data_IF_692158596291
#
_entry.id   IF_692158596291
#
_cell.length_a   1.000
_cell.length_b   1.000
_cell.length_c   1.000
_cell.angle_alpha   90.00
_cell.angle_beta   90.00
_cell.angle_gamma   90.00
#
_symmetry.space_group_name_H-M   'P 1'
#
loop_
_entity.id
_entity.type
_entity.pdbx_description
1 polymer ?
#
# COMPACT_ATOMS: atom_id res chain seq x y z
N UNK A 1 0.58 20.45 2.67
CA UNK A 1 0.17 21.39 2.22
C UNK A 1 1.21 20.64 0.68
N UNK A 2 0.71 20.49 -0.18
CA UNK A 2 2.17 20.42 -1.69
C UNK A 2 1.90 21.75 -1.80
N UNK A 3 3.84 21.98 -2.02
CA UNK A 3 4.26 22.73 -2.43
C UNK A 3 3.45 23.13 -3.94
N UNK A 4 3.55 22.27 -4.58
CA UNK A 4 3.37 22.02 -6.00
C UNK A 4 1.72 22.81 -6.26
N UNK A 5 1.41 22.54 -5.78
CA UNK A 5 -0.37 22.79 -5.63
C UNK A 5 -1.23 23.71 -4.75
N UNK A 6 -0.48 25.10 -4.10
CA UNK A 6 -1.03 25.48 -2.71
C UNK A 6 -2.55 25.51 -2.99
N UNK A 7 -2.88 25.95 -4.03
CA UNK A 7 -4.65 26.63 -4.23
C UNK A 7 -5.41 25.54 -4.89
N UNK A 8 -4.74 24.13 -4.72
CA UNK A 8 -5.28 23.02 -5.39
C UNK A 8 -6.65 22.25 -3.83
N UNK A 9 -7.37 22.21 -3.70
CA UNK A 9 -8.68 21.63 -3.55
C UNK A 9 -9.52 20.47 -3.80
N UNK A 10 -8.89 19.30 -3.19
CA UNK A 10 -10.16 18.05 -3.74
C UNK A 10 -11.49 18.03 -3.74
N UNK A 11 -12.59 17.77 -4.19
CA UNK A 11 -13.61 18.20 -3.89
C UNK A 11 -14.17 17.72 -2.23
N UNK A 12 -13.92 16.25 -2.02
CA UNK A 12 -13.77 15.09 -0.90
C UNK A 12 -13.31 16.11 -0.02
N UNK A 13 -12.06 16.55 0.54
CA UNK A 13 -11.04 17.38 1.19
C UNK A 13 -11.83 18.32 2.16
N UNK A 14 -11.98 18.54 3.32
CA UNK A 14 -12.40 19.07 4.44
C UNK A 14 -11.50 20.08 5.04
N UNK A 15 -11.89 20.25 6.51
CA UNK A 15 -10.59 21.05 6.88
C UNK A 15 -10.08 19.89 8.00
N UNK A 16 -10.99 18.66 8.41
CA UNK A 16 -10.28 17.82 9.25
C UNK A 16 -9.22 17.12 8.55
N UNK A 17 -9.14 16.78 6.94
CA UNK A 17 -8.51 16.18 6.10
C UNK A 17 -7.01 16.87 6.16
N UNK A 18 -7.37 18.58 6.37
CA UNK A 18 -6.05 19.25 6.24
C UNK A 18 -5.20 19.56 7.21
N UNK A 19 -6.02 19.11 8.33
CA UNK A 19 -5.42 19.20 9.80
C UNK A 19 -4.78 17.61 9.86
N UNK A 20 -5.14 16.65 9.51
CA UNK A 20 -4.37 15.57 9.27
C UNK A 20 -3.36 15.41 8.44
N UNK A 21 -3.44 15.99 7.39
CA UNK A 21 -2.06 15.95 6.22
C UNK A 21 -1.14 16.61 6.78
N UNK A 22 -1.19 18.08 7.40
CA UNK A 22 -0.51 18.78 8.46
C UNK A 22 0.46 17.49 9.33
N UNK A 23 -0.33 17.05 9.85
CA UNK A 23 0.04 16.50 11.05
C UNK A 23 0.91 15.17 10.42
N UNK A 24 0.50 14.32 9.42
CA UNK A 24 1.16 13.21 8.91
C UNK A 24 2.40 13.71 8.37
N UNK A 25 2.54 14.81 7.95
CA UNK A 25 3.90 15.57 6.71
C UNK A 25 4.42 15.48 8.15
N UNK A 26 4.36 15.70 9.39
CA UNK A 26 5.39 16.42 10.24
C UNK A 26 5.64 15.09 10.78
N UNK A 27 4.97 14.02 11.14
CA UNK A 27 5.16 12.69 11.71
C UNK A 27 6.18 12.31 10.68
N UNK A 28 5.76 11.98 9.43
CA UNK A 28 6.92 11.58 8.28
C UNK A 28 8.06 12.14 8.18
N UNK A 29 7.94 13.59 8.23
CA UNK A 29 9.19 14.25 8.32
C UNK A 29 10.69 13.80 9.67
N UNK A 30 9.70 13.56 10.70
CA UNK A 30 10.51 13.30 12.22
C UNK A 30 11.27 11.89 12.43
N UNK A 31 10.01 10.92 11.78
CA UNK A 31 10.31 9.78 12.37
C UNK A 31 10.28 8.78 10.91
N UNK A 32 10.27 9.14 9.63
CA UNK A 32 10.52 8.19 8.62
C UNK A 32 11.60 8.65 8.00
N UNK A 33 11.52 9.91 7.51
CA UNK A 33 12.78 10.52 6.18
C UNK A 33 14.08 10.18 7.30
N UNK A 34 14.50 10.56 8.29
CA UNK A 34 15.53 10.72 8.95
C UNK A 34 16.17 8.69 9.10
N UNK A 35 15.26 8.15 8.79
CA UNK A 35 15.86 6.37 9.17
C UNK A 35 15.73 5.48 7.65
N UNK A 36 15.17 6.74 6.79
CA UNK A 36 15.34 5.64 5.39
C UNK A 36 16.25 5.04 4.97
N UNK A 37 17.55 5.56 5.25
CA UNK A 37 19.35 4.89 4.62
C UNK A 37 19.08 3.94 5.81
N UNK A 38 18.86 3.72 7.32
CA UNK A 38 18.94 2.82 7.69
C UNK A 38 17.62 1.34 7.81
N UNK A 39 16.77 1.88 7.23
CA UNK A 39 16.13 0.81 7.33
C UNK A 39 15.67 -0.12 5.90
N UNK A 40 16.75 0.33 4.75
CA UNK A 40 16.76 0.37 3.04
C UNK A 40 18.02 -1.20 4.00
N UNK A 41 18.65 -0.27 4.76
CA UNK A 41 19.81 -1.43 5.22
C UNK A 41 19.67 -2.81 5.79
N UNK A 42 18.54 -2.62 6.69
CA UNK A 42 18.35 -3.46 7.55
C UNK A 42 16.83 -4.28 6.99
N UNK A 43 16.38 -3.79 5.30
CA UNK A 43 15.05 -4.38 4.75
C UNK A 43 14.55 -4.44 5.79
N UNK A 44 13.43 -3.59 6.42
CA UNK A 44 12.83 -2.98 7.49
C UNK A 44 12.74 -2.38 8.12
N UNK A 45 11.53 -1.74 8.53
CA UNK A 45 11.35 -0.34 9.32
C UNK A 45 11.80 -1.06 10.87
N UNK A 46 11.85 -0.32 11.74
CA UNK A 46 12.01 -0.74 13.45
C UNK A 46 10.60 -0.94 13.78
N UNK A 47 10.07 -1.94 14.83
CA UNK A 47 8.93 -2.76 15.72
C UNK A 47 8.33 -1.34 15.84
N UNK A 48 8.92 -0.51 16.64
CA UNK A 48 8.52 0.80 17.59
C UNK A 48 7.99 1.50 16.44
N UNK A 49 8.39 1.64 15.52
CA UNK A 49 7.49 2.41 14.08
C UNK A 49 5.97 2.10 13.91
N UNK A 50 5.85 1.16 14.05
CA UNK A 50 4.27 0.65 14.39
C UNK A 50 3.63 1.28 15.53
N UNK A 51 3.98 1.38 16.31
CA UNK A 51 3.78 1.92 17.77
C UNK A 51 3.47 3.16 17.38
N UNK A 52 4.56 3.96 17.31
CA UNK A 52 4.51 5.39 17.07
C UNK A 52 3.26 5.92 16.17
N UNK A 53 3.77 5.51 14.81
CA UNK A 53 2.17 5.23 14.12
C UNK A 53 0.42 5.38 14.50
N UNK A 54 0.81 4.51 15.53
CA UNK A 54 -0.51 3.87 16.63
C UNK A 54 -0.69 5.37 17.79
N UNK A 55 0.25 5.38 18.26
CA UNK A 55 0.45 6.92 19.06
C UNK A 55 0.07 8.14 18.33
N UNK A 56 0.52 8.02 17.18
CA UNK A 56 -0.04 9.37 16.56
C UNK A 56 -1.06 9.40 15.91
N UNK A 57 -2.27 8.38 16.14
CA UNK A 57 -3.29 8.30 15.28
C UNK A 57 -3.51 7.95 13.69
N UNK A 58 -2.00 7.64 13.56
CA UNK A 58 -2.02 7.22 11.63
C UNK A 58 -2.47 5.82 11.34
N UNK A 59 -2.73 5.06 12.31
CA UNK A 59 -3.49 3.98 12.07
C UNK A 59 -5.07 4.44 12.49
N UNK A 60 -6.05 2.97 11.58
CA UNK A 60 -6.95 3.16 12.01
C UNK A 60 -8.09 4.02 11.82
N UNK A 61 -7.56 5.31 10.80
CA UNK A 61 -8.27 6.44 10.45
C UNK A 61 -9.74 6.34 9.95
N UNK A 62 -10.21 5.06 9.28
CA UNK A 62 -11.42 5.31 9.06
C UNK A 62 -12.57 3.56 9.00
N UNK A 63 -11.28 3.44 10.39
CA UNK A 63 -12.40 2.29 11.28
C UNK A 63 -12.97 2.87 12.27
N UNK A 64 -14.17 2.57 12.93
CA UNK A 64 -14.72 2.60 14.42
C UNK A 64 -14.42 3.04 15.24
N UNK A 65 -14.90 4.16 15.67
CA UNK A 65 -13.82 4.39 16.87
C UNK A 65 -14.27 3.76 18.08
N UNK A 66 -15.15 2.65 17.86
CA UNK A 66 -15.31 1.54 19.42
C UNK A 66 -14.50 0.20 19.43
N UNK A 67 -13.68 0.52 18.56
CA UNK A 67 -12.82 -0.26 17.95
C UNK A 67 -10.86 0.57 18.54
N UNK A 68 -11.37 1.83 18.53
CA UNK A 68 -9.99 2.79 18.65
C UNK A 68 -9.65 3.33 17.50
N UNK A 69 -10.28 3.57 16.36
CA UNK A 69 -10.38 4.11 15.08
C UNK A 69 -10.61 5.65 15.20
N UNK A 70 -10.78 6.42 13.95
CA UNK A 70 -11.00 7.79 14.32
C UNK A 70 -12.25 7.96 13.50
N UNK A 71 -12.89 6.93 12.77
CA UNK A 71 -14.32 6.96 12.12
C UNK A 71 -14.51 8.04 11.42
N UNK A 72 -13.16 8.27 10.56
CA UNK A 72 -13.39 8.78 9.47
C UNK A 72 -13.79 8.22 7.89
N UNK A 73 -13.51 9.21 6.82
CA UNK A 73 -14.06 8.49 5.56
C UNK A 73 -12.97 8.16 4.91
N UNK A 74 -12.70 7.65 4.09
CA UNK A 74 -11.90 7.30 2.80
C UNK A 74 -10.57 8.03 2.50
N UNK A 75 -10.83 8.85 2.57
CA UNK A 75 -10.19 10.40 2.09
C UNK A 75 -9.01 10.38 3.44
N UNK A 76 -9.25 10.09 4.61
CA UNK A 76 -8.71 10.15 5.79
C UNK A 76 -7.36 9.05 5.41
N UNK A 77 -7.56 7.98 4.86
CA UNK A 77 -6.54 6.77 4.35
C UNK A 77 -5.79 7.80 3.29
N UNK A 78 -6.62 8.57 2.10
CA UNK A 78 -6.36 8.80 1.11
C UNK A 78 -4.70 10.15 1.48
N UNK A 79 -5.51 10.60 2.09
CA UNK A 79 -4.51 11.95 3.09
C UNK A 79 -2.62 10.92 3.43
N UNK A 80 -2.87 10.37 3.99
CA UNK A 80 -1.49 9.77 4.73
C UNK A 80 -1.20 9.22 3.96
N UNK A 81 -2.00 8.25 2.77
CA UNK A 81 -0.73 7.78 1.76
C UNK A 81 -0.36 8.67 0.63
N UNK A 82 -0.60 10.01 0.36
CA UNK A 82 -0.19 11.08 -0.16
C UNK A 82 0.90 11.12 0.50
N UNK A 83 0.99 11.68 1.93
CA UNK A 83 1.84 12.09 2.65
C UNK A 83 3.52 11.40 2.63
N UNK A 84 3.14 10.24 3.33
CA UNK A 84 3.59 8.92 2.89
C UNK A 84 4.98 8.90 1.71
N UNK A 85 4.39 9.32 0.84
CA UNK A 85 4.75 9.06 -0.61
C UNK A 85 5.31 10.61 -0.80
N UNK A 86 4.59 11.70 -0.68
CA UNK A 86 5.87 12.89 -0.74
C UNK A 86 7.00 13.15 0.37
N UNK A 87 6.86 12.39 1.76
CA UNK A 87 7.91 12.66 2.47
C UNK A 87 9.36 11.50 1.85
N UNK A 88 8.55 11.06 0.86
CA UNK A 88 9.98 9.70 0.03
C UNK A 88 9.74 8.59 0.98
N UNK A 89 8.69 8.23 2.23
CA UNK A 89 8.87 7.13 2.76
C UNK A 89 8.36 5.96 2.15
N UNK A 90 9.69 5.30 1.23
CA UNK A 90 9.68 3.94 0.41
C UNK A 90 10.08 2.78 1.58
N UNK A 91 9.69 2.66 2.43
CA UNK A 91 9.94 1.88 3.68
C UNK A 91 8.77 1.01 4.13
N UNK A 92 8.14 2.30 5.31
CA UNK A 92 7.16 1.64 5.63
C UNK A 92 5.56 0.94 5.22
N UNK A 93 5.21 -0.21 5.43
CA UNK A 93 4.65 -1.19 4.97
C UNK A 93 2.77 -0.73 5.08
N UNK A 94 2.82 0.43 5.70
CA UNK A 94 1.53 1.30 6.31
C UNK A 94 0.30 1.15 5.41
N UNK A 95 0.59 0.85 3.94
CA UNK A 95 -0.46 0.83 3.04
C UNK A 95 -1.30 -0.81 3.18
N UNK A 96 -0.45 -1.87 3.25
CA UNK A 96 -0.78 -2.61 3.57
C UNK A 96 -1.25 -3.09 4.68
N UNK A 97 -0.98 -2.71 5.94
CA UNK A 97 -1.36 -2.74 7.44
C UNK A 97 -2.79 -2.04 7.40
N UNK A 98 -3.45 -0.65 8.21
CA UNK A 98 -4.37 -0.38 8.12
C UNK A 98 -5.10 -0.15 7.39
N UNK A 99 -4.95 0.36 6.33
CA UNK A 99 -5.98 1.02 5.16
C UNK A 99 -6.44 0.01 4.02
N UNK A 100 -5.56 -1.02 4.38
CA UNK A 100 -5.99 -2.51 3.33
C UNK A 100 -6.46 -3.61 4.41
N UNK A 101 -5.77 -4.18 5.33
CA UNK A 101 -5.60 -5.56 6.05
C UNK A 101 -6.88 -5.29 6.93
N UNK A 102 -6.87 -4.44 7.56
CA UNK A 102 -7.45 -3.91 9.02
C UNK A 102 -8.84 -3.90 8.53
N UNK A 103 -9.21 -3.46 7.14
CA UNK A 103 -10.43 -3.37 6.45
C UNK A 103 -11.16 -4.65 6.23
N UNK A 104 -10.01 -6.08 6.15
CA UNK A 104 -11.16 -7.27 5.48
C UNK A 104 -11.54 -7.78 7.07
N UNK A 105 -10.83 -7.72 8.38
CA UNK A 105 -11.44 -7.81 9.34
C UNK A 105 -12.91 -7.03 9.75
N UNK A 106 -12.90 -5.82 9.89
CA UNK A 106 -13.81 -4.40 10.04
C UNK A 106 -15.20 -5.18 8.94
N UNK A 107 -14.48 -5.17 7.78
CA UNK A 107 -16.00 -5.71 6.68
C UNK A 107 -16.58 -7.29 7.16
N UNK A 108 -15.61 -8.25 6.99
CA UNK A 108 -15.91 -9.48 7.34
C UNK A 108 -15.99 -10.25 8.59
N UNK A 109 -15.39 -9.77 9.63
CA UNK A 109 -15.13 -9.95 10.72
C UNK A 109 -16.31 -10.20 11.42
N UNK A 110 -16.66 -11.25 12.82
CA UNK A 110 -17.59 -11.32 13.72
C UNK A 110 -17.10 -10.40 15.20
N UNK A 111 -18.13 -9.83 15.39
CA UNK A 111 -17.88 -8.65 16.45
C UNK A 111 -16.67 -9.52 17.44
N UNK A 112 -16.57 -10.48 17.98
CA UNK A 112 -15.29 -11.09 18.82
C UNK A 112 -14.16 -11.01 17.74
N UNK A 113 -14.22 -11.18 16.24
CA UNK A 113 -13.15 -10.74 15.90
C UNK A 113 -12.61 -10.11 15.77
N UNK A 114 -13.20 -8.72 15.11
CA UNK A 114 -13.31 -7.25 15.72
C UNK A 114 -12.32 -6.78 16.97
N UNK A 115 -13.22 -7.15 18.01
CA UNK A 115 -13.08 -6.82 19.66
C UNK A 115 -11.61 -7.39 19.74
N UNK A 116 -11.06 -8.75 19.13
CA UNK A 116 -10.07 -9.11 19.60
C UNK A 116 -8.72 -8.73 18.55
N UNK A 117 -8.97 -8.24 17.39
CA UNK A 117 -7.88 -8.13 16.25
C UNK A 117 -7.68 -6.50 16.06
N UNK A 118 -8.83 -5.50 15.73
CA UNK A 118 -8.61 -4.25 15.39
C UNK A 118 -8.13 -3.14 16.05
N UNK A 119 -8.19 -3.36 17.99
CA UNK A 119 -7.40 -2.11 18.92
C UNK A 119 -6.36 -2.49 18.57
N UNK A 120 -5.53 -3.73 18.40
CA UNK A 120 -4.23 -4.09 18.31
C UNK A 120 -3.63 -3.80 17.32
N UNK A 121 -4.41 -4.35 16.19
CA UNK A 121 -3.57 -3.52 14.79
C UNK A 121 -3.60 -1.95 14.74
N UNK A 122 -4.58 -0.87 15.52
CA UNK A 122 -4.53 0.59 15.48
C UNK A 122 -3.42 1.06 16.60
N UNK A 123 -3.41 0.13 17.60
CA UNK A 123 -2.03 0.82 18.47
C UNK A 123 -0.98 0.24 17.91
N UNK A 124 -1.03 -0.22 16.82
CA UNK A 124 0.55 -1.10 16.28
C UNK A 124 0.63 -2.23 17.46
N UNK A 125 0.08 -3.09 17.94
CA UNK A 125 0.89 -3.39 19.08
C UNK A 125 0.98 -5.09 18.28
N UNK A 126 -0.29 -5.25 17.06
CA UNK A 126 -0.27 -6.03 16.17
C UNK A 126 -0.24 -5.79 14.77
N UNK A 127 1.36 -5.82 14.00
CA UNK A 127 1.18 -5.75 12.95
C UNK A 127 0.48 -6.71 11.90
N UNK A 128 -0.47 -6.62 10.81
CA UNK A 128 -0.54 -6.82 9.64
C UNK A 128 -0.25 -7.13 8.76
N UNK A 129 -0.52 -8.33 8.04
CA UNK A 129 0.09 -8.65 6.74
C UNK A 129 -0.46 -9.49 5.78
N UNK A 130 -1.04 -9.63 4.57
CA UNK A 130 -1.71 -10.28 3.90
C UNK A 130 -1.21 -10.80 2.75
N UNK A 131 -1.53 -12.72 2.96
CA UNK A 131 -1.19 -13.56 2.52
C UNK A 131 -1.63 -13.94 1.13
N UNK A 132 -1.78 -13.42 0.06
CA UNK A 132 -2.36 -14.24 -0.97
C UNK A 132 -1.29 -14.49 -2.08
N UNK A 133 -0.33 -14.03 -3.29
CA UNK A 133 0.52 -14.65 -3.91
C UNK A 133 1.16 -15.46 -3.32
N UNK A 134 1.36 -16.60 -4.40
CA UNK A 134 2.37 -17.43 -4.40
C UNK A 134 3.35 -18.10 -6.00
N UNK A 135 4.43 -18.82 -5.67
CA UNK A 135 5.37 -18.79 -6.40
C UNK A 135 4.56 -19.03 -8.04
N UNK A 136 3.17 -19.83 -7.84
CA UNK A 136 2.44 -19.71 -9.09
C UNK A 136 1.83 -19.47 -9.48
N UNK A 137 0.96 -18.32 -8.29
CA UNK A 137 -0.17 -17.98 -8.68
C UNK A 137 -0.16 -16.16 -8.48
N UNK A 138 -0.12 -15.26 -9.30
CA UNK A 138 -0.01 -13.68 -9.08
C UNK A 138 -1.66 -13.07 -9.40
N UNK A 139 -1.43 -12.57 -10.39
CA UNK A 139 -2.55 -11.87 -11.52
C UNK A 139 -3.77 -13.10 -11.43
N UNK A 140 -3.69 -14.54 -11.20
CA UNK A 140 -4.56 -15.63 -11.46
C UNK A 140 -4.70 -15.97 -9.97
N UNK A 141 -5.36 -15.36 -8.97
CA UNK A 141 -5.61 -15.70 -7.84
C UNK A 141 -6.30 -17.18 -7.64
N UNK A 142 -7.25 -17.39 -8.85
CA UNK A 142 -7.95 -18.60 -8.65
C UNK A 142 -7.19 -19.83 -8.19
N UNK A 143 -6.22 -19.77 -8.66
CA UNK A 143 -5.26 -20.76 -9.12
C UNK A 143 -3.86 -20.86 -8.16
N UNK A 144 -4.47 -20.43 -6.82
CA UNK A 144 -3.69 -21.04 -5.57
C UNK A 144 -3.50 -22.23 -5.30
N UNK A 145 -2.07 -22.58 -4.15
CA UNK A 145 -2.25 -23.94 -4.04
C UNK A 145 -2.49 -24.45 -2.71
N UNK A 146 -1.81 -23.21 -1.74
CA UNK A 146 -2.16 -23.16 -0.55
C UNK A 146 -3.91 -23.96 -0.21
N UNK A 147 -4.18 -25.12 0.67
CA UNK A 147 -4.93 -25.41 1.44
C UNK A 147 -4.91 -25.14 2.82
N UNK A 148 -6.26 -24.89 3.04
CA UNK A 148 -6.37 -25.04 5.02
C UNK A 148 -7.52 -26.56 4.91
N UNK A 149 -7.49 -27.31 5.55
CA UNK A 149 -8.45 -28.29 5.57
C UNK A 149 -8.39 -28.64 6.96
N UNK A 150 -9.25 -28.53 7.39
CA UNK A 150 -10.57 -28.84 8.53
C UNK A 150 -10.32 -29.47 9.18
N UNK A 151 -9.42 -29.78 10.79
CA UNK A 151 -9.36 -30.73 11.06
C UNK A 151 -10.06 -30.79 12.40
N UNK A 152 -10.60 -31.38 12.95
CA UNK A 152 -11.46 -30.83 14.01
C UNK A 152 -11.82 -29.46 14.59
N UNK A 153 -11.43 -28.70 15.48
CA UNK A 153 -11.43 -27.49 16.13
C UNK A 153 -9.91 -26.59 15.38
N UNK A 154 -9.38 -27.38 14.21
CA UNK A 154 -8.47 -26.32 13.67
C UNK A 154 -8.83 -26.32 12.53
N UNK A 155 -7.46 -25.77 11.36
CA UNK A 155 -7.64 -25.89 9.80
C UNK A 155 -6.02 -26.09 10.01
N UNK A 156 -5.57 -27.36 8.89
CA UNK A 156 -4.17 -27.18 9.06
C UNK A 156 -3.67 -27.09 7.07
N UNK A 157 -3.32 -25.74 7.65
CA UNK A 157 -2.59 -25.45 6.54
C UNK A 157 -1.12 -25.80 6.11
N UNK A 158 -1.40 -25.87 4.24
CA UNK A 158 -0.56 -26.33 3.51
C UNK A 158 0.13 -25.16 2.49
N UNK A 159 1.39 -24.92 2.22
CA UNK A 159 1.59 -24.32 0.98
C UNK A 159 2.68 -23.17 1.41
N UNK A 160 2.81 -22.20 0.39
CA UNK A 160 3.60 -21.41 0.24
C UNK A 160 3.04 -20.25 -0.27
N UNK A 161 3.37 -18.79 0.59
CA UNK A 161 3.18 -17.64 -0.39
C UNK A 161 4.31 -16.85 -0.61
N UNK A 162 4.61 -15.73 -1.32
CA UNK A 162 5.86 -15.29 -1.82
C UNK A 162 5.54 -13.44 -2.33
N UNK A 163 6.42 -12.75 -1.42
CA UNK A 163 6.23 -11.12 -2.35
C UNK A 163 5.13 -10.59 -0.81
N UNK A 164 5.47 -11.04 0.31
CA UNK A 164 4.78 -10.95 1.51
C UNK A 164 5.43 -9.30 2.17
N UNK A 165 4.52 -8.30 1.96
CA UNK A 165 4.75 -7.08 2.54
C UNK A 165 4.67 -7.54 3.89
N UNK A 166 5.41 -6.76 5.01
CA UNK A 166 5.15 -6.72 6.70
C UNK A 166 5.21 -8.48 7.22
N UNK A 167 5.87 -9.05 6.24
CA UNK A 167 6.23 -10.37 6.71
C UNK A 167 6.69 -10.63 7.62
N UNK A 168 7.87 -10.23 8.02
CA UNK A 168 8.88 -9.74 9.14
C UNK A 168 8.53 -9.62 10.92
N UNK A 169 7.51 -8.39 10.35
CA UNK A 169 7.05 -7.81 12.11
C UNK A 169 5.35 -8.63 11.77
N UNK A 170 4.74 -9.12 10.87
CA UNK A 170 3.47 -9.54 11.00
C UNK A 170 3.18 -10.34 12.34
N UNK A 171 2.12 -9.78 13.07
CA UNK A 171 1.56 -10.99 14.39
C UNK A 171 0.50 -10.86 13.78
N UNK A 172 -0.34 -10.67 12.77
CA UNK A 172 -1.20 -11.28 12.25
C UNK A 172 -1.19 -11.20 10.68
N UNK A 173 -1.83 -12.26 10.29
CA UNK A 173 -1.57 -12.86 9.09
C UNK A 173 -2.90 -13.29 8.35
N UNK A 174 -3.18 -12.58 7.62
CA UNK A 174 -4.73 -12.92 7.27
C UNK A 174 -3.86 -13.82 5.41
N UNK A 175 -4.26 -15.44 5.44
CA UNK A 175 -3.68 -16.14 4.96
C UNK A 175 -4.98 -16.84 3.80
N UNK A 176 -4.95 -16.38 2.43
CA UNK A 176 -5.51 -16.48 1.37
C UNK A 176 -5.45 -17.93 0.99
N UNK A 177 -6.61 -19.21 1.37
CA UNK A 177 -5.78 -20.37 1.25
C UNK A 177 -7.34 -21.52 0.40
N UNK A 178 -7.40 -22.53 -0.15
CA UNK A 178 -8.65 -23.47 -0.06
C UNK A 178 -9.07 -24.10 0.83
N UNK A 179 -10.07 -23.67 1.44
CA UNK A 179 -11.10 -24.71 2.28
C UNK A 179 -11.33 -25.74 1.45
N UNK A 180 -11.52 -25.82 0.42
CA UNK A 180 -12.29 -26.85 -0.21
C UNK A 180 -11.75 -26.87 -1.97
N UNK A 181 -9.92 -27.46 -2.03
CA UNK A 181 -9.86 -27.77 -3.36
C UNK A 181 -10.33 -27.72 -4.73
N UNK A 182 -11.74 -28.42 -4.17
CA UNK A 182 -12.15 -28.95 -5.82
C UNK A 182 -13.37 -27.96 -6.13
N UNK A 183 -13.71 -26.99 -5.36
CA UNK A 183 -14.48 -25.95 -5.50
C UNK A 183 -14.10 -25.00 -6.53
N UNK A 184 -12.98 -24.76 -7.12
CA UNK A 184 -12.38 -23.52 -7.83
C UNK A 184 -12.09 -22.31 -6.64
N UNK A 185 -12.64 -21.05 -7.25
CA UNK A 185 -12.47 -19.83 -6.62
C UNK A 185 -13.78 -20.20 -5.62
N UNK A 186 -14.69 -20.36 -5.34
CA UNK A 186 -15.61 -20.84 -4.30
C UNK A 186 -15.22 -21.70 -3.17
N UNK A 187 -13.86 -22.17 -3.28
CA UNK A 187 -13.08 -23.15 -2.01
C UNK A 187 -12.24 -22.53 -1.39
N UNK A 188 -11.91 -21.06 -2.10
CA UNK A 188 -10.87 -19.71 -1.28
C UNK A 188 -11.87 -19.12 -0.16
N UNK A 189 -10.98 -19.45 0.79
CA UNK A 189 -11.13 -18.99 2.40
C UNK A 189 -10.34 -17.94 3.10
N UNK A 190 -10.45 -16.92 3.75
CA UNK A 190 -9.34 -16.25 4.08
C UNK A 190 -9.15 -16.87 5.68
N UNK A 191 -8.17 -16.77 6.13
CA UNK A 191 -8.22 -17.87 7.46
C UNK A 191 -6.92 -16.76 8.50
N UNK A 192 -7.29 -15.98 9.37
CA UNK A 192 -6.28 -15.61 10.31
C UNK A 192 -5.18 -16.14 11.17
N UNK A 193 -4.17 -15.75 10.68
CA UNK A 193 -2.94 -16.60 11.99
C UNK A 193 -2.27 -15.79 13.33
N UNK A 194 -2.57 -15.83 14.23
CA UNK A 194 -1.79 -15.17 15.16
C UNK A 194 -0.31 -15.82 15.47
N UNK A 195 0.60 -15.36 14.40
CA UNK A 195 1.83 -15.97 14.18
C UNK A 195 2.96 -15.96 15.05
N UNK A 196 2.42 -15.27 16.60
CA UNK A 196 3.39 -15.53 17.84
C UNK A 196 2.41 -17.02 19.01
N UNK A 197 1.04 -17.39 18.23
CA UNK A 197 0.76 -18.29 18.69
C UNK A 197 1.82 -19.51 18.41
N UNK A 198 1.84 -20.58 19.41
CA UNK A 198 2.69 -21.45 18.83
C UNK A 198 1.59 -22.70 18.08
N UNK A 199 1.86 -22.12 16.50
CA UNK A 199 0.82 -22.51 15.26
C UNK A 199 1.53 -23.85 15.03
N UNK A 200 2.90 -24.27 14.89
CA UNK A 200 3.31 -25.40 14.88
C UNK A 200 3.39 -24.65 12.84
N UNK A 201 4.88 -25.35 12.55
CA UNK A 201 4.84 -25.34 11.09
C UNK A 201 4.80 -24.10 10.44
N UNK A 202 4.96 -23.01 10.63
CA UNK A 202 5.46 -21.71 10.26
C UNK A 202 6.55 -21.17 10.36
N UNK A 203 7.06 -20.65 8.92
CA UNK A 203 8.23 -20.80 9.08
C UNK A 203 8.14 -19.31 7.95
N UNK A 204 9.23 -18.06 8.49
CA UNK A 204 9.62 -17.04 7.45
C UNK A 204 10.56 -17.47 7.02
N UNK A 205 10.26 -17.53 5.55
CA UNK A 205 11.62 -17.48 4.58
C UNK A 205 12.55 -16.00 4.18
N UNK A 206 13.11 -16.40 3.02
CA UNK A 206 13.97 -15.21 3.25
C UNK A 206 13.55 -13.57 2.71
N UNK A 207 13.72 -12.35 3.44
CA UNK A 207 14.00 -11.05 2.84
C UNK A 207 14.22 -11.02 1.60
N UNK A 208 13.25 -10.61 0.35
CA UNK A 208 13.20 -10.78 -1.22
C UNK A 208 14.33 -9.11 -1.10
N UNK A 209 15.13 -9.41 -2.11
CA UNK A 209 15.81 -8.25 -2.34
C UNK A 209 14.95 -7.99 -3.65
N UNK A 210 15.08 -6.57 -4.08
CA UNK A 210 14.15 -6.03 -4.64
C UNK A 210 14.57 -4.60 -5.25
N UNK A 211 14.14 -4.52 -6.71
CA UNK A 211 14.71 -3.01 -7.17
C UNK A 211 14.65 -1.58 -6.28
N UNK A 212 13.47 -1.63 -5.51
CA UNK A 212 13.02 -0.77 -4.79
C UNK A 212 12.95 -0.80 -3.80
N UNK A 213 12.36 0.17 -2.30
CA UNK A 213 11.45 0.44 -1.53
C UNK A 213 11.99 -0.77 -0.62
N UNK A 214 13.82 -0.47 -0.33
CA UNK A 214 14.69 -1.84 0.32
C UNK A 214 14.22 -1.86 1.92
N UNK A 215 13.63 -0.65 2.21
CA UNK A 215 13.45 -0.77 3.95
C UNK A 215 12.03 -1.39 3.76
N UNK A 216 11.37 -1.44 2.96
CA UNK A 216 9.64 -2.41 2.93
C UNK A 216 10.11 -3.68 2.88
N UNK A 217 9.64 -4.39 4.40
CA UNK A 217 10.75 -6.25 4.25
C UNK A 217 9.00 -6.91 3.16
N UNK A 218 9.63 -7.85 2.28
CA UNK A 218 8.97 -8.14 1.87
C UNK A 218 9.25 -9.86 2.05
N UNK A 219 8.42 -10.82 1.91
CA UNK A 219 9.19 -12.11 2.30
C UNK A 219 8.69 -13.42 1.86
N UNK A 220 9.24 -14.19 1.81
CA UNK A 220 8.43 -15.93 1.46
C UNK A 220 8.06 -16.38 3.09
N UNK A 221 6.97 -16.90 3.25
CA UNK A 221 6.30 -17.37 3.92
C UNK A 221 5.82 -19.06 3.87
N UNK A 222 5.82 -19.99 4.65
CA UNK A 222 5.96 -21.39 4.67
C UNK A 222 4.57 -22.28 5.59
N UNK A 223 4.00 -22.90 5.46
CA UNK A 223 3.38 -23.55 5.70
C UNK A 223 3.38 -25.40 5.71
N UNK A 224 3.56 -26.19 6.80
CA UNK A 224 3.96 -27.07 6.87
C UNK A 224 3.37 -27.63 8.18
N UNK A 225 1.83 -28.31 7.81
CA UNK A 225 0.86 -28.86 8.44
C UNK A 225 0.70 -27.50 9.75
N UNK A 226 0.87 -26.16 9.58
CA UNK A 226 0.47 -25.13 10.36
C UNK A 226 -1.08 -25.15 11.12
N UNK A 227 -1.27 -25.43 12.54
CA UNK A 227 -2.60 -25.50 12.99
C UNK A 227 -2.90 -24.27 13.02
N UNK A 228 -4.17 -23.55 12.63
CA UNK A 228 -4.81 -22.47 13.01
C UNK A 228 -6.80 -22.49 13.68
N UNK A 229 -6.48 -22.18 14.52
CA UNK A 229 -8.28 -22.22 15.17
C UNK A 229 -9.17 -22.16 14.10
N UNK A 230 -10.28 -22.82 13.99
CA UNK A 230 -11.45 -22.83 13.37
C UNK A 230 -12.23 -21.79 13.38
N UNK A 231 -12.17 -21.05 14.65
CA UNK A 231 -12.87 -19.73 15.06
C UNK A 231 -11.73 -18.35 14.50
N UNK A 232 -10.61 -18.70 13.96
CA UNK A 232 -10.19 -17.41 12.95
C UNK A 232 -10.44 -17.78 11.35
N UNK A 233 -11.04 -18.93 11.20
CA UNK A 233 -11.88 -17.94 9.86
C UNK A 233 -12.67 -16.95 9.96
N UNK A 234 -12.06 -15.88 8.58
CA UNK A 234 -12.87 -14.77 8.86
C UNK A 234 -14.00 -14.58 8.12
N UNK A 235 -15.19 -14.19 9.48
CA UNK A 235 -16.26 -14.41 9.33
C UNK A 235 -16.92 -15.84 9.30
N UNK A 236 -18.20 -16.39 8.82
CA UNK A 236 -18.70 -17.08 9.55
C UNK A 236 -19.21 -18.45 8.57
N UNK A 237 -18.32 -18.52 7.26
CA UNK A 237 -18.39 -19.13 6.10
C UNK A 237 -17.06 -19.30 5.47
N UNK A 238 -16.65 -20.57 4.91
CA UNK A 238 -15.83 -20.96 3.98
C UNK A 238 -16.39 -20.86 2.85
N UNK A 239 -15.62 -20.57 1.83
CA UNK A 239 -15.38 -20.37 0.50
C UNK A 239 -15.86 -19.08 0.10
N UNK A 240 -16.21 -18.07 0.95
CA UNK A 240 -16.10 -16.75 0.19
C UNK A 240 -15.23 -15.92 0.39
N UNK A 241 -13.85 -16.53 0.49
CA UNK A 241 -12.66 -15.40 0.20
C UNK A 241 -12.68 -14.83 -1.18
N UNK A 242 -12.52 -15.38 -1.97
CA UNK A 242 -12.49 -15.03 -3.31
C UNK A 242 -13.59 -13.61 -3.67
N UNK A 243 -14.70 -13.73 -3.11
CA UNK A 243 -15.35 -12.75 -3.35
C UNK A 243 -15.11 -11.41 -2.62
N UNK A 244 -14.33 -11.96 -1.67
CA UNK A 244 -13.83 -10.36 -0.31
C UNK A 244 -13.21 -10.11 -0.34
N UNK A 245 -12.12 -10.53 -1.46
CA UNK A 245 -10.78 -10.45 -2.12
C UNK A 245 -11.42 -9.34 -3.27
N UNK A 246 -12.10 -9.72 -4.06
CA UNK A 246 -12.67 -9.10 -4.92
C UNK A 246 -12.98 -8.03 -4.89
N UNK A 247 -14.14 -7.81 -3.86
CA UNK A 247 -14.70 -6.16 -2.92
C UNK A 247 -13.73 -5.37 -2.21
N UNK A 248 -12.79 -6.15 -1.81
CA UNK A 248 -11.44 -4.79 -1.04
C UNK A 248 -10.79 -4.51 -2.59
N UNK A 249 -10.63 -5.27 -3.17
CA UNK A 249 -9.44 -4.67 -4.32
C UNK A 249 -9.24 -3.33 -4.68
N UNK A 250 -10.72 -2.73 -5.02
CA UNK A 250 -11.17 -1.35 -5.25
C UNK A 250 -10.35 -0.68 -4.66
N UNK A 251 -10.69 -0.55 -3.21
CA UNK A 251 -10.16 0.19 -2.08
C UNK A 251 -8.42 0.15 -1.52
N UNK A 252 -7.86 -0.99 -2.08
CA UNK A 252 -6.35 -1.04 -2.01
C UNK A 252 -6.37 -0.26 -3.75
N UNK A 253 -6.33 -0.71 -4.36
CA UNK A 253 -6.17 0.47 -6.30
C UNK A 253 -6.24 1.46 -5.97
N UNK A 254 -7.20 2.28 -4.66
CA UNK A 254 -7.21 3.77 -4.64
C UNK A 254 -6.06 4.20 -3.77
N UNK A 255 -6.02 3.43 -2.81
CA UNK A 255 -4.59 3.68 -1.73
C UNK A 255 -3.31 3.53 -2.85
N UNK A 256 -3.40 2.76 -3.39
CA UNK A 256 -2.12 2.72 -4.68
C UNK A 256 -1.90 4.19 -5.34
N UNK A 257 -3.43 4.50 -5.78
CA UNK A 257 -3.44 5.48 -6.95
C UNK A 257 -2.89 6.99 -5.79
N UNK A 258 -3.24 7.01 -5.02
CA UNK A 258 -3.66 8.07 -3.79
C UNK A 258 -1.36 7.99 -3.39
N UNK A 259 -0.56 7.05 -3.30
CA UNK A 259 0.26 6.79 -2.99
C UNK A 259 1.18 7.24 -4.33
N UNK A 260 0.83 7.04 -5.46
CA UNK A 260 1.30 7.60 -7.18
C UNK A 260 1.45 9.29 -6.77
N UNK A 261 -0.13 9.55 -6.67
CA UNK A 261 0.19 10.96 -5.95
C UNK A 261 1.19 11.71 -5.81
N UNK A 262 1.58 10.97 -4.45
CA UNK A 262 2.14 11.73 -3.61
C UNK A 262 3.59 12.01 -4.19
N UNK A 263 3.95 10.30 -4.51
CA UNK A 263 5.19 10.20 -5.05
C UNK A 263 5.42 11.26 -6.52
N UNK A 264 4.64 11.50 -7.34
CA UNK A 264 4.84 11.94 -8.46
C UNK A 264 5.26 13.86 -8.72
N UNK A 265 4.35 14.18 -6.81
CA UNK A 265 4.52 15.56 -6.61
C UNK A 265 5.63 15.44 -5.72
N UNK A 266 6.25 14.58 -5.51
CA UNK A 266 7.68 14.41 -4.57
C UNK A 266 8.76 14.82 -5.80
N UNK A 267 8.96 13.60 -6.31
CA UNK A 267 9.50 13.74 -7.80
C UNK A 267 9.76 15.23 -8.79
N UNK A 268 8.67 15.86 -8.80
CA UNK A 268 8.54 17.16 -9.32
C UNK A 268 9.17 18.35 -8.63
N UNK A 269 8.18 17.95 -7.34
CA UNK A 269 8.80 19.12 -6.14
C UNK A 269 10.68 19.31 -6.12
N UNK A 270 11.47 18.17 -6.10
CA UNK A 270 12.82 17.52 -6.02
C UNK A 270 13.51 18.29 -7.17
N UNK A 271 12.94 17.63 -8.28
CA UNK A 271 13.88 18.26 -9.75
C UNK A 271 13.97 20.18 -9.81
N UNK A 272 12.66 20.75 -9.47
CA UNK A 272 12.49 21.88 -9.21
C UNK A 272 13.59 22.69 -8.07
N UNK A 273 13.46 21.72 -7.16
CA UNK A 273 14.50 22.30 -6.07
C UNK A 273 16.15 22.02 -6.55
N UNK A 274 16.59 20.78 -7.39
CA UNK A 274 18.09 20.58 -7.97
C UNK A 274 18.21 21.46 -8.81
N UNK A 275 17.12 21.67 -10.10
CA UNK A 275 17.52 22.86 -11.10
C UNK A 275 17.37 24.23 -11.02
N UNK A 276 16.76 24.32 -9.44
CA UNK A 276 17.31 26.23 -9.03
C UNK A 276 18.45 25.97 -8.36
N UNK A 277 19.18 24.87 -7.85
CA UNK A 277 20.39 25.23 -7.37
C UNK A 277 21.45 24.73 -8.26
N UNK A 278 21.64 23.78 -8.94
CA UNK A 278 22.42 23.43 -9.39
C UNK A 278 23.06 24.17 -10.90
N UNK A 279 24.05 24.24 -11.16
CA UNK A 279 24.40 25.48 -12.01
C UNK A 279 25.37 24.57 -13.36
N UNK A 280 25.12 25.21 -14.01
CA UNK A 280 26.01 24.83 -15.49
C UNK A 280 26.03 25.96 -17.08
N UNK A 281 27.18 25.82 -17.22
CA UNK A 281 27.44 26.72 -18.37
C UNK A 281 26.99 28.18 -18.36
N UNK A 282 27.06 28.67 -16.70
CA UNK A 282 27.33 29.95 -16.06
C UNK A 282 26.00 30.13 -15.86
N UNK A 283 24.81 29.52 -15.38
CA UNK A 283 23.63 29.53 -15.11
C UNK A 283 23.18 28.22 -14.56
N UNK A 284 21.77 28.62 -13.60
CA UNK A 284 21.16 27.15 -13.14
C UNK A 284 20.59 26.77 -13.95
N UNK A 285 20.10 25.33 -13.81
CA UNK A 285 19.47 24.81 -14.86
C UNK A 285 17.86 24.88 -15.25
N UNK A 286 17.36 25.45 -14.14
CA UNK A 286 16.00 25.81 -14.37
C UNK A 286 15.91 27.31 -15.44
N UNK A 287 17.22 27.73 -15.83
CA UNK A 287 17.21 29.10 -16.44
C UNK A 287 17.30 28.57 -18.13
N UNK A 288 17.56 27.33 -18.52
CA UNK A 288 17.51 26.72 -19.50
C UNK A 288 15.82 26.52 -20.35
N UNK A 289 15.34 27.16 -21.64
CA UNK A 289 14.36 27.25 -21.99
C UNK A 289 13.35 25.49 -21.92
N UNK A 290 14.40 25.24 -22.57
CA UNK A 290 14.09 23.11 -22.24
C UNK A 290 13.98 22.93 -20.87
N UNK A 291 14.69 23.03 -20.13
CA UNK A 291 14.31 22.32 -18.63
C UNK A 291 13.04 23.32 -18.01
N UNK A 292 12.50 24.22 -18.37
CA UNK A 292 11.41 24.85 -17.76
C UNK A 292 10.21 24.14 -18.49
N UNK A 293 10.36 24.23 -19.38
CA UNK A 293 9.09 23.66 -20.44
C UNK A 293 8.77 22.28 -20.18
N UNK A 294 9.84 21.41 -19.96
CA UNK A 294 9.95 19.85 -19.06
C UNK A 294 9.01 19.86 -17.77
N UNK A 295 9.46 20.92 -16.65
CA UNK A 295 9.05 21.07 -15.08
C UNK A 295 7.47 21.56 -15.72
N UNK A 296 7.40 22.10 -16.63
CA UNK A 296 5.96 22.70 -16.71
C UNK A 296 5.05 21.82 -17.16
N UNK A 297 5.85 21.01 -18.14
CA UNK A 297 4.70 19.80 -18.50
C UNK A 297 4.61 19.18 -17.44
N UNK A 298 5.60 18.89 -16.53
CA UNK A 298 5.42 17.25 -15.59
C UNK A 298 4.63 18.35 -14.80
N UNK A 299 4.50 19.33 -14.30
CA UNK A 299 3.48 19.88 -13.41
C UNK A 299 2.55 19.61 -13.64
N UNK A 300 2.08 20.14 -14.77
CA UNK A 300 0.33 19.92 -15.59
C UNK A 300 -0.07 18.33 -15.47
N UNK A 301 0.67 17.97 -16.08
CA UNK A 301 0.65 15.79 -16.01
C UNK A 301 0.31 15.15 -14.70
N UNK A 302 1.39 15.97 -13.22
CA UNK A 302 0.94 15.74 -12.11
C UNK A 302 -0.75 16.20 -11.75
N UNK A 303 -0.84 17.29 -12.07
CA UNK A 303 -1.80 17.93 -11.51
C UNK A 303 -3.19 17.06 -12.54
N UNK A 304 -3.14 16.38 -13.27
CA UNK A 304 -3.96 15.28 -14.18
C UNK A 304 -3.84 14.40 -13.64
N UNK A 305 -3.20 13.50 -13.28
CA UNK A 305 -3.07 12.77 -12.40
C UNK A 305 -3.84 12.52 -10.99
N UNK A 306 -3.59 13.61 -10.67
CA UNK A 306 -3.95 14.11 -9.33
C UNK A 306 -5.81 14.67 -9.39
N UNK A 307 -6.04 15.47 -10.20
CA UNK A 307 -7.50 15.33 -10.25
C UNK A 307 -8.66 14.27 -10.70
N UNK A 308 -7.69 13.19 -11.22
CA UNK A 308 -8.29 12.18 -11.86
C UNK A 308 -8.20 11.05 -10.60
N UNK A 309 -7.64 10.97 -9.70
CA UNK A 309 -7.57 10.30 -8.55
C UNK A 309 -8.41 10.52 -7.42
N UNK A 310 -8.22 12.00 -7.41
CA UNK A 310 -9.03 12.56 -6.37
C UNK A 310 -10.75 12.63 -7.01
N UNK A 311 -11.34 12.48 -8.17
CA UNK A 311 -12.54 12.13 -8.66
C UNK A 311 -12.97 11.17 -8.14
N UNK A 312 -12.07 9.89 -8.31
CA UNK A 312 -12.36 8.51 -8.53
C UNK A 312 -12.59 8.13 -6.47
N UNK A 313 -11.42 8.84 -5.76
CA UNK A 313 -11.82 9.50 -4.32
C UNK A 313 -13.21 9.50 -3.77
N UNK A 314 -13.66 10.62 -4.29
CA UNK A 314 -14.89 11.20 -4.13
C UNK A 314 -16.18 10.09 -4.68
N UNK A 315 -16.05 10.00 -5.77
CA UNK A 315 -17.01 8.34 -6.05
C UNK A 315 -17.02 7.18 -4.86
N UNK A 316 -15.75 7.16 -4.49
CA UNK A 316 -15.22 5.88 -3.20
C UNK A 316 -16.73 6.55 -2.29
N UNK A 317 -16.34 7.56 -1.99
CA UNK A 317 -16.82 8.55 -0.60
C UNK A 317 -18.23 8.30 -0.67
N UNK A 318 -18.80 8.82 -1.96
CA UNK A 318 -20.08 9.05 -2.30
C UNK A 318 -20.95 7.57 -2.46
N UNK A 319 -20.76 6.33 -1.69
CA UNK A 319 -20.63 4.98 -2.12
C UNK A 319 -21.12 4.02 -3.54
N UNK A 320 -20.02 5.06 -4.34
CA UNK A 320 -19.76 3.91 -5.76
C UNK A 320 -18.87 3.38 -5.40
N UNK A 321 -18.85 1.87 -5.52
CA UNK A 321 -18.13 0.96 -5.13
C UNK A 321 -17.22 0.46 -6.55
N UNK A 322 -17.19 1.05 -7.37
CA UNK A 322 -16.92 0.58 -8.96
C UNK A 322 -15.20 -0.25 -9.03
N UNK A 323 -14.94 -1.44 -9.29
CA UNK A 323 -14.31 -1.68 -9.53
C UNK A 323 -13.41 -0.99 -10.78
N UNK A 324 -14.03 -0.74 -11.81
CA UNK A 324 -13.28 -0.17 -12.89
C UNK A 324 -12.82 1.58 -12.63
N UNK A 325 -14.32 2.25 -12.00
CA UNK A 325 -13.25 3.18 -11.67
C UNK A 325 -11.92 3.06 -10.84
N UNK A 326 -11.73 2.21 -9.85
CA UNK A 326 -10.58 1.91 -8.77
C UNK A 326 -9.47 1.53 -9.64
N UNK A 327 -10.26 0.97 -10.78
CA UNK A 327 -8.87 -0.30 -11.69
C UNK A 327 -8.30 1.40 -12.85
N UNK A 328 -9.62 2.47 -13.26
CA UNK A 328 -8.89 3.36 -13.93
C UNK A 328 -8.04 4.50 -12.96
N UNK A 329 -8.39 5.01 -12.07
CA UNK A 329 -7.56 5.69 -11.00
C UNK A 329 -6.07 4.74 -11.27
N UNK A 330 -5.86 3.57 -10.48
CA UNK A 330 -4.62 2.87 -10.10
C UNK A 330 -4.26 3.02 -11.77
N UNK A 331 -4.54 2.32 -12.87
CA UNK A 331 -3.56 2.33 -13.95
C UNK A 331 -3.31 3.58 -14.40
N UNK A 332 -4.29 5.03 -14.44
CA UNK A 332 -3.35 6.03 -15.03
C UNK A 332 -2.19 6.79 -13.99
N UNK A 333 -2.61 6.60 -12.52
CA UNK A 333 -1.35 7.02 -12.08
C UNK A 333 -0.37 6.05 -11.47
N UNK A 334 -0.42 5.31 -11.42
CA UNK A 334 0.61 4.46 -11.57
C UNK A 334 1.49 4.25 -13.03
N UNK A 335 0.80 4.44 -14.08
CA UNK A 335 1.45 4.41 -15.66
C UNK A 335 2.11 6.06 -15.75
N UNK A 336 1.46 6.61 -15.42
CA UNK A 336 1.83 8.36 -15.63
C UNK A 336 2.80 8.38 -14.16
N UNK A 337 3.05 8.31 -12.99
CA UNK A 337 3.90 8.42 -12.08
C UNK A 337 5.12 7.75 -12.59
N UNK A 338 5.69 6.67 -13.04
CA UNK A 338 6.55 6.21 -13.57
C UNK A 338 7.29 6.96 -14.54
N UNK A 339 6.42 7.69 -15.39
CA UNK A 339 6.89 8.46 -16.38
C UNK A 339 7.36 9.90 -15.98
N UNK A 340 6.67 9.97 -15.02
CA UNK A 340 6.94 11.99 -14.53
C UNK A 340 8.13 11.18 -14.05
N UNK A 341 8.40 10.19 -12.72
CA UNK A 341 9.73 10.03 -12.11
C UNK A 341 10.89 10.12 -12.64
N UNK A 342 10.38 8.91 -13.95
CA UNK A 342 11.75 8.99 -14.74
C UNK A 342 12.69 9.99 -15.69
N UNK A 343 11.21 11.11 -16.04
CA UNK A 343 11.93 12.51 -16.55
C UNK A 343 12.47 13.32 -15.73
N UNK A 344 11.91 13.04 -14.46
CA UNK A 344 12.35 13.75 -13.41
C UNK A 344 14.03 13.59 -12.64
N UNK A 345 14.31 12.53 -12.83
CA UNK A 345 15.36 12.23 -13.13
C UNK A 345 16.60 12.30 -13.30
N UNK A 346 16.12 12.42 -14.79
CA UNK A 346 17.27 13.18 -16.15
C UNK A 346 17.65 14.48 -15.42
N UNK A 347 17.01 14.79 -15.33
CA UNK A 347 17.72 16.56 -14.32
C UNK A 347 18.61 16.33 -13.58
N UNK A 348 18.89 15.07 -12.60
CA UNK A 348 19.97 14.80 -12.04
C UNK A 348 20.80 14.71 -12.51
N UNK A 349 21.23 13.98 -14.09
CA UNK A 349 22.27 13.47 -14.72
C UNK A 349 22.84 12.62 -13.65
N UNK A 350 24.11 12.59 -13.60
CA UNK A 350 24.98 11.08 -12.93
C UNK A 350 24.40 10.95 -11.56
N UNK A 351 24.06 12.00 -10.72
CA UNK A 351 23.58 12.20 -9.61
C UNK A 351 21.75 11.46 -9.47
N UNK A 352 21.44 11.45 -10.36
CA UNK A 352 20.24 10.61 -10.47
C UNK A 352 20.09 9.43 -10.36
N UNK A 353 21.72 9.03 -10.74
CA UNK A 353 21.65 7.30 -10.71
C UNK A 353 22.29 6.94 -9.35
N UNK A 354 22.25 7.67 -8.63
CA UNK A 354 23.22 7.22 -7.40
C UNK A 354 21.82 7.25 -6.04
N UNK A 355 21.29 5.89 -5.25
CA UNK A 355 20.31 5.63 -4.55
C UNK A 355 21.09 6.44 -3.08
N UNK A 356 22.23 7.62 -3.45
CA UNK A 356 21.35 8.21 -1.97
C UNK A 356 20.88 9.90 -2.04
N UNK A 357 20.42 9.89 -3.83
CA UNK A 357 19.69 10.91 -3.91
C UNK A 357 18.22 10.27 -3.25
N UNK A 358 16.97 10.65 -3.03
CA UNK A 358 15.69 10.98 -3.04
C UNK A 358 15.26 10.14 -4.55
N UNK A 359 15.47 11.05 -5.66
CA UNK A 359 14.99 10.85 -7.08
C UNK A 359 15.21 9.05 -7.22
N UNK A 360 16.65 8.84 -7.27
CA UNK A 360 16.87 7.65 -7.73
C UNK A 360 15.64 6.47 -6.91
N UNK A 361 15.88 6.50 -5.64
CA UNK A 361 15.22 5.75 -4.85
C UNK A 361 13.46 5.51 -5.13
N UNK A 362 13.09 6.98 -5.32
CA UNK A 362 11.58 7.33 -5.88
C UNK A 362 11.21 6.37 -6.89
N UNK A 363 12.27 6.51 -8.22
CA UNK A 363 12.59 5.77 -9.24
C UNK A 363 12.21 4.18 -9.38
N UNK A 364 13.13 3.72 -8.46
CA UNK A 364 13.34 2.30 -7.92
C UNK A 364 11.86 1.91 -7.52
N UNK A 365 11.47 3.09 -6.70
CA UNK A 365 10.13 2.86 -6.02
C UNK A 365 8.67 2.63 -6.93
N UNK A 366 8.86 3.64 -7.73
CA UNK A 366 7.17 3.70 -8.93
C UNK A 366 7.20 2.13 -9.36
N UNK A 367 8.61 1.76 -10.00
CA UNK A 367 7.93 0.50 -11.13
C UNK A 367 7.48 -0.47 -10.18
N UNK A 368 7.52 -0.44 -8.78
CA UNK A 368 6.17 -1.58 -8.52
C UNK A 368 4.74 -1.78 -8.75
N UNK A 369 4.46 -0.10 -8.65
CA UNK A 369 3.35 0.44 -8.52
C UNK A 369 2.15 0.23 -9.96
N UNK A 370 2.83 -0.32 -10.97
CA UNK A 370 2.66 -0.73 -12.17
C UNK A 370 2.64 -2.33 -12.00
N UNK A 371 2.51 -3.07 -10.95
CA UNK A 371 2.88 -4.45 -10.71
C UNK A 371 1.69 -4.82 -9.81
N UNK A 372 2.00 -4.69 -8.51
CA UNK A 372 0.92 -5.15 -7.05
C UNK A 372 -0.22 -4.45 -7.28
N UNK A 373 -1.47 -5.00 -6.49
CA UNK A 373 -2.86 -4.77 -6.45
C UNK A 373 -3.48 -4.82 -7.95
N UNK A 374 -2.66 -5.84 -8.47
CA UNK A 374 -3.06 -6.16 -10.18
C UNK A 374 -2.24 -5.31 -11.29
N UNK A 375 -1.76 -6.02 -12.18
CA UNK A 375 -0.90 -5.36 -12.57
C UNK A 375 -1.57 -4.68 -14.32
N UNK A 376 -1.05 -3.66 -14.80
CA UNK A 376 -1.24 -2.46 -16.12
C UNK A 376 -2.63 -3.17 -16.16
N UNK A 377 -1.96 -4.48 -17.17
CA UNK A 377 -2.85 -5.37 -17.72
C UNK A 377 -4.28 -5.95 -17.02
N UNK A 378 -4.08 -6.13 -16.12
CA UNK A 378 -5.17 -6.61 -15.44
C UNK A 378 -6.34 -5.65 -15.27
N UNK A 379 -5.75 -4.15 -14.65
CA UNK A 379 -6.95 -2.52 -14.96
C UNK A 379 -7.23 -2.68 -15.85
N UNK A 380 -6.77 -3.09 -16.92
CA UNK A 380 -7.17 -2.90 -18.76
C UNK A 380 -8.46 -4.02 -18.87
N UNK A 381 -8.39 -5.26 -18.39
CA UNK A 381 -8.92 -6.26 -18.16
C UNK A 381 -10.15 -5.87 -17.57
N UNK A 382 -9.95 -4.97 -16.31
CA UNK A 382 -11.20 -4.76 -15.92
C UNK A 382 -12.06 -3.56 -16.53
N UNK A 383 -11.47 -3.03 -16.63
CA UNK A 383 -11.86 -1.59 -17.32
C UNK A 383 -12.98 -2.23 -18.69
N UNK A 384 -12.21 -3.23 -19.24
CA UNK A 384 -12.92 -3.24 -21.05
C UNK A 384 -14.18 -4.21 -20.45
N UNK A 385 -14.63 -4.47 -19.40
CA UNK A 385 -15.66 -5.52 -19.13
C UNK A 385 -16.69 -4.35 -18.91
N UNK A 386 -16.40 -3.10 -18.56
CA UNK A 386 -17.97 -2.46 -18.60
C UNK A 386 -17.48 -1.54 -19.85
N UNK A 387 -16.97 -1.92 -20.99
CA UNK A 387 -17.54 -1.60 -22.25
C UNK A 387 -18.52 -2.12 -22.75
#
# INVERSE_FOLDING_TARGET
LSELFPAYRASWETDQHRELRKHAAEFMLKEATPNQERWARQHQVDREYWNKLGDAGLLGLDLPERFGGADGDFGFSAVVAEEQALANDTASGWAVHSPTGAHYINTYGTEEQKQRWLPRIISGDAVLAIAMTEPGAGSDLQNIRTTAVRDGSHYVVNGSKTFISNGTHCDLLIIVAKTDPAAGSAGISLIVAETKDNLGGFERGRVLDKIGQHGQDTRELFFSDMHVPTANLLGNSEGLGFYQLMEQLARERLIIASLCVGLAESAVLEAVRYTKQREAFGRTLIKFQHNRFELAQLKAETLSIKTTVDYCIQQYIDGHNDPATASMAKLIAADKTVDVVDRCLQFFGGYGYMMEYPIARAYAAARVTKIYGGTSEIMKEIISRSL
#
